data_IF_649099064391
#
_entry.id   IF_649099064391
#
_cell.length_a   1.000
_cell.length_b   1.000
_cell.length_c   1.000
_cell.angle_alpha   90.00
_cell.angle_beta   90.00
_cell.angle_gamma   90.00
#
_symmetry.space_group_name_H-M   'P 1'
#
loop_
_entity.id
_entity.type
_entity.pdbx_description
1 polymer ?
#
# COMPACT_ATOMS: atom_id res chain seq x y z
N UNK A 1 3.60 -4.59 22.27
CA UNK A 1 4.11 -3.81 21.14
C UNK A 1 3.79 -2.52 21.40
N UNK A 2 4.71 -1.43 21.02
CA UNK A 2 4.50 -0.32 21.09
C UNK A 2 5.82 0.26 20.59
N UNK A 3 5.09 1.56 19.38
CA UNK A 3 5.54 1.80 18.39
C UNK A 3 5.78 3.61 18.56
N UNK A 4 6.76 4.16 18.59
CA UNK A 4 6.96 5.61 18.79
C UNK A 4 8.14 5.83 17.47
N UNK A 5 7.90 6.98 17.19
CA UNK A 5 8.68 7.73 16.17
C UNK A 5 10.16 7.22 16.14
N UNK A 6 10.78 6.63 16.75
CA UNK A 6 12.23 6.41 16.82
C UNK A 6 12.56 5.33 17.47
N UNK A 7 11.41 4.21 18.33
CA UNK A 7 11.65 3.55 19.43
C UNK A 7 10.56 2.40 19.22
N UNK A 8 11.13 1.18 19.48
CA UNK A 8 10.41 -0.22 19.48
C UNK A 8 10.21 -0.87 21.03
N UNK A 9 9.00 -0.72 21.60
CA UNK A 9 8.81 -1.41 23.26
C UNK A 9 8.21 -2.91 23.23
N UNK A 10 8.78 -3.91 23.37
CA UNK A 10 7.55 -4.95 23.16
C UNK A 10 8.13 -5.47 24.99
N UNK A 11 6.90 -6.42 24.98
CA UNK A 11 6.70 -6.96 26.82
C UNK A 11 8.21 -7.97 26.50
N UNK A 12 8.06 -9.19 27.74
CA UNK A 12 8.93 -10.30 27.82
C UNK A 12 7.85 -11.38 26.81
N UNK A 13 6.74 -12.05 26.79
CA UNK A 13 6.05 -12.50 26.11
C UNK A 13 6.18 -12.12 24.13
N UNK A 14 6.48 -10.86 24.28
CA UNK A 14 6.62 -10.43 22.41
C UNK A 14 7.77 -10.96 22.74
N UNK A 15 9.21 -10.74 23.12
CA UNK A 15 10.29 -11.21 22.79
C UNK A 15 10.59 -12.44 22.83
N UNK A 16 10.11 -13.34 23.43
CA UNK A 16 9.85 -15.01 23.31
C UNK A 16 9.07 -15.61 21.91
N UNK A 17 8.06 -14.65 21.47
CA UNK A 17 7.44 -14.92 20.05
C UNK A 17 8.71 -14.69 19.26
N UNK A 18 9.02 -13.67 19.08
CA UNK A 18 9.86 -12.67 18.04
C UNK A 18 11.53 -12.89 18.79
N UNK A 19 12.26 -13.75 18.58
CA UNK A 19 13.91 -13.57 19.22
C UNK A 19 14.38 -13.39 18.20
N UNK A 20 13.85 -12.82 16.77
CA UNK A 20 15.36 -12.53 15.73
C UNK A 20 14.53 -11.51 15.40
N UNK A 21 13.76 -10.67 15.91
CA UNK A 21 13.09 -9.32 15.89
C UNK A 21 14.58 -8.33 15.62
N UNK A 22 14.43 -7.30 14.68
CA UNK A 22 15.13 -6.60 14.33
C UNK A 22 14.53 -5.53 13.43
N UNK A 23 14.98 -4.39 14.34
CA UNK A 23 14.56 -2.97 13.93
C UNK A 23 15.72 -1.88 13.10
N UNK A 24 15.40 -1.77 12.12
CA UNK A 24 16.56 -0.81 11.21
C UNK A 24 15.43 0.39 10.84
N UNK A 25 16.47 1.48 11.49
CA UNK A 25 15.68 2.73 11.11
C UNK A 25 15.67 3.23 9.30
N UNK A 26 15.21 3.61 8.72
CA UNK A 26 15.25 3.36 7.06
C UNK A 26 16.02 4.91 6.85
N UNK A 27 16.36 5.27 5.89
CA UNK A 27 16.90 6.83 5.56
C UNK A 27 15.74 7.82 5.29
N UNK A 28 16.07 9.16 5.68
CA UNK A 28 15.25 10.26 6.23
C UNK A 28 15.31 10.99 4.63
N UNK A 29 13.99 10.70 3.79
CA UNK A 29 13.63 11.57 2.67
C UNK A 29 12.25 11.42 2.54
N UNK A 30 12.23 13.12 2.77
CA UNK A 30 11.11 14.02 2.59
C UNK A 30 9.99 13.85 3.81
N UNK A 31 10.77 13.18 5.29
CA UNK A 31 10.05 13.76 6.49
C UNK A 31 10.67 13.57 7.62
N UNK A 32 10.51 14.70 8.73
CA UNK A 32 10.59 15.15 9.58
C UNK A 32 10.65 13.73 10.33
N UNK A 33 10.29 12.79 10.47
CA UNK A 33 10.02 11.25 10.76
C UNK A 33 10.94 10.43 10.18
N UNK A 34 11.70 9.73 11.10
CA UNK A 34 12.33 8.63 10.50
C UNK A 34 11.55 7.51 10.75
N UNK A 35 11.81 6.92 9.45
CA UNK A 35 10.48 5.68 9.63
C UNK A 35 11.18 4.52 10.45
N UNK A 36 10.58 3.66 11.19
CA UNK A 36 11.24 2.20 11.60
C UNK A 36 10.86 1.10 10.67
N UNK A 37 11.83 0.35 10.36
CA UNK A 37 11.50 -0.85 10.19
C UNK A 37 11.53 -1.86 10.64
N UNK A 38 10.33 -2.77 11.43
CA UNK A 38 10.65 -3.98 12.20
C UNK A 38 10.32 -5.35 11.69
N UNK A 39 11.42 -5.68 11.61
CA UNK A 39 11.23 -7.26 11.13
C UNK A 39 11.19 -7.95 12.02
N UNK A 40 9.42 -8.94 12.23
CA UNK A 40 9.84 -9.95 13.04
C UNK A 40 9.08 -10.77 12.45
N UNK A 41 9.99 -11.79 12.54
CA UNK A 41 10.50 -12.99 11.64
C UNK A 41 9.81 -14.09 12.35
N UNK A 42 8.73 -14.39 12.11
CA UNK A 42 7.94 -15.43 12.98
C UNK A 42 8.35 -16.85 12.73
N UNK A 43 8.80 -17.52 13.74
CA UNK A 43 9.63 -18.86 13.33
C UNK A 43 8.11 -20.09 12.99
N UNK A 44 7.13 -19.64 11.95
CA UNK A 44 6.75 -21.01 12.30
C UNK A 44 7.09 -21.87 11.05
N UNK A 45 6.88 -22.99 11.17
CA UNK A 45 6.66 -24.19 10.06
C UNK A 45 5.94 -23.83 9.70
N UNK A 46 6.19 -24.30 8.19
CA UNK A 46 4.48 -24.47 7.67
C UNK A 46 3.56 -23.18 6.97
N UNK A 47 3.69 -22.10 6.83
CA UNK A 47 2.76 -21.13 6.15
C UNK A 47 3.37 -20.57 5.14
N UNK A 48 3.98 -20.78 3.71
CA UNK A 48 4.19 -19.89 2.97
C UNK A 48 2.93 -18.82 2.28
N UNK A 49 2.18 -19.41 3.28
CA UNK A 49 0.76 -17.84 2.49
C UNK A 49 1.32 -16.52 3.55
N UNK A 50 1.80 -16.25 3.29
CA UNK A 50 2.59 -14.93 3.48
C UNK A 50 0.95 -13.94 3.66
N UNK A 51 0.51 -13.26 5.03
CA UNK A 51 -0.40 -12.53 5.34
C UNK A 51 -0.70 -11.76 4.23
N UNK A 52 -1.27 -11.76 3.04
CA UNK A 52 -1.52 -10.58 1.70
C UNK A 52 -2.00 -9.63 2.87
N UNK A 53 -1.23 -8.79 2.97
CA UNK A 53 -1.56 -7.49 3.84
C UNK A 53 -2.70 -7.07 2.47
N UNK A 54 -4.26 -6.52 3.11
CA UNK A 54 -4.84 -5.98 2.49
C UNK A 54 -4.11 -4.83 2.00
N UNK A 55 -3.73 -4.98 0.80
CA UNK A 55 -3.34 -3.47 -0.03
C UNK A 55 -4.34 -2.05 0.88
N UNK A 56 -4.32 -1.17 1.39
CA UNK A 56 -4.73 -0.55 1.65
C UNK A 56 -4.76 0.53 0.08
N UNK A 57 -5.96 1.20 -0.27
CA UNK A 57 -5.70 1.94 -1.34
C UNK A 57 -5.00 3.28 -1.17
N UNK A 58 -4.23 3.30 -1.88
CA UNK A 58 -2.88 4.27 -1.85
C UNK A 58 -2.86 5.04 -3.24
N UNK A 59 -3.50 6.40 -3.50
CA UNK A 59 -2.85 7.14 -4.43
C UNK A 59 -1.78 7.29 -4.29
N UNK A 60 -1.21 6.94 -5.82
CA UNK A 60 0.26 7.08 -6.39
C UNK A 60 0.38 8.04 -6.80
N UNK A 61 1.45 8.94 -6.67
CA UNK A 61 1.49 10.54 -6.99
C UNK A 61 1.29 10.73 -9.18
N UNK A 62 2.09 10.09 -8.89
CA UNK A 62 2.42 9.29 -10.38
C UNK A 62 1.40 9.25 -11.28
N UNK A 63 0.16 8.77 -10.76
CA UNK A 63 -1.20 8.68 -11.49
C UNK A 63 -1.85 9.97 -11.80
N UNK A 64 -1.39 11.05 -11.03
CA UNK A 64 -1.75 12.39 -11.32
C UNK A 64 -1.51 12.72 -12.56
N UNK A 65 -0.06 12.64 -13.18
CA UNK A 65 0.20 12.64 -14.41
C UNK A 65 -0.35 12.13 -16.00
N UNK A 66 -1.17 11.31 -15.42
CA UNK A 66 -1.59 10.24 -16.30
C UNK A 66 -3.31 10.76 -16.67
N UNK A 67 -3.15 10.65 -18.08
CA UNK A 67 -4.52 10.81 -18.46
C UNK A 67 -5.68 10.34 -18.21
N UNK A 68 -5.47 9.13 -18.27
CA UNK A 68 -6.41 7.83 -17.76
C UNK A 68 -6.73 8.16 -16.22
N UNK A 69 -5.91 8.19 -15.22
CA UNK A 69 -6.52 9.09 -13.96
C UNK A 69 -7.56 9.95 -13.77
N UNK A 70 -7.38 10.93 -14.53
CA UNK A 70 -8.18 12.24 -14.50
C UNK A 70 -9.42 11.27 -15.16
N UNK A 71 -9.82 10.49 -16.16
CA UNK A 71 -10.88 10.11 -16.66
C UNK A 71 -11.66 9.31 -15.89
N UNK A 72 -10.86 8.47 -14.90
CA UNK A 72 -11.53 7.62 -14.11
C UNK A 72 -11.90 8.55 -12.99
N UNK A 73 -11.42 9.54 -12.48
CA UNK A 73 -11.67 10.23 -11.55
C UNK A 73 -13.59 11.27 -12.10
N UNK A 74 -13.25 11.31 -13.01
CA UNK A 74 -14.10 12.53 -13.77
C UNK A 74 -15.68 11.52 -13.76
N UNK A 75 -15.60 10.15 -14.39
CA UNK A 75 -16.39 8.96 -14.36
C UNK A 75 -17.00 8.52 -13.66
N UNK A 76 -15.87 8.20 -12.21
CA UNK A 76 -16.84 7.59 -11.13
C UNK A 76 -17.54 9.13 -9.96
N UNK A 77 -16.85 10.17 -9.95
CA UNK A 77 -17.36 11.31 -9.74
C UNK A 77 -18.75 11.55 -9.85
N UNK A 78 -18.96 11.81 -11.45
CA UNK A 78 -20.01 11.87 -12.35
C UNK A 78 -21.34 11.28 -11.83
N UNK A 79 -21.28 9.95 -11.84
CA UNK A 79 -22.35 9.14 -11.52
C UNK A 79 -22.85 9.59 -9.85
N UNK A 80 -24.06 9.79 -10.51
CA UNK A 80 -25.18 9.77 -9.13
C UNK A 80 -25.55 10.85 -8.28
N UNK A 81 -25.15 12.06 -9.09
CA UNK A 81 -25.40 13.28 -8.84
C UNK A 81 -24.87 13.95 -7.49
N UNK A 82 -25.22 15.09 -7.19
CA UNK A 82 -24.61 15.77 -6.11
C UNK A 82 -24.80 14.96 -4.55
N UNK A 83 -23.18 15.07 -4.15
CA UNK A 83 -23.54 14.54 -2.82
C UNK A 83 -23.67 15.22 -1.58
N UNK A 84 -24.76 15.33 -1.04
CA UNK A 84 -25.18 15.37 0.18
C UNK A 84 -24.85 15.64 1.37
N UNK A 85 -24.74 14.35 1.58
CA UNK A 85 -24.51 13.99 2.89
C UNK A 85 -22.77 13.36 2.87
N UNK A 86 -22.10 13.36 3.87
CA UNK A 86 -20.70 12.80 4.27
C UNK A 86 -21.16 10.98 3.59
N UNK A 87 -21.79 10.52 3.70
CA UNK A 87 -22.24 9.14 3.69
C UNK A 87 -22.01 8.98 2.20
N UNK A 88 -22.98 9.46 1.49
CA UNK A 88 -22.32 9.79 -0.14
C UNK A 88 -21.31 10.10 -0.46
N UNK A 89 -20.62 11.04 0.04
CA UNK A 89 -19.20 11.47 -0.39
C UNK A 89 -18.14 10.17 -0.16
N UNK A 90 -18.66 9.71 0.82
CA UNK A 90 -17.33 8.27 1.39
C UNK A 90 -17.67 7.11 0.18
N UNK A 91 -18.79 6.93 0.04
CA UNK A 91 -19.59 6.20 -1.04
C UNK A 91 -18.50 6.03 -2.50
N UNK A 92 -18.88 7.49 -2.69
CA UNK A 92 -17.97 7.61 -4.08
C UNK A 92 -16.61 8.03 -3.98
N UNK A 93 -15.99 8.01 -3.03
CA UNK A 93 -14.60 8.21 -2.86
C UNK A 93 -14.23 6.90 -2.62
N UNK A 94 -15.04 5.88 -2.12
CA UNK A 94 -14.55 4.63 -2.13
C UNK A 94 -15.05 3.67 -3.61
N UNK A 95 -15.77 4.21 -4.03
CA UNK A 95 -15.90 3.29 -5.91
C UNK A 95 -14.79 4.35 -6.61
N UNK A 96 -14.44 5.41 -6.36
CA UNK A 96 -13.20 5.91 -7.03
C UNK A 96 -12.08 5.52 -6.88
N UNK A 97 -11.85 5.02 -5.54
CA UNK A 97 -10.39 4.33 -5.43
C UNK A 97 -10.92 2.79 -5.65
N UNK A 98 -11.58 2.32 -5.63
CA UNK A 98 -11.61 0.52 -6.26
C UNK A 98 -11.57 0.91 -7.96
N UNK A 99 -12.09 1.85 -8.49
CA UNK A 99 -11.75 1.48 -9.71
C UNK A 99 -10.65 2.46 -10.61
N UNK A 100 -9.77 3.39 -9.67
CA UNK A 100 -8.02 3.24 -9.64
C UNK A 100 -7.44 1.85 -9.34
N UNK A 101 -7.93 1.34 -8.22
CA UNK A 101 -7.14 0.06 -8.00
C UNK A 101 -7.14 -0.47 -9.19
N UNK A 102 -8.43 -1.26 -9.83
CA UNK A 102 -8.35 -2.24 -10.69
C UNK A 102 -7.54 -1.80 -12.06
N UNK A 103 -7.38 -0.32 -12.43
CA UNK A 103 -6.78 0.43 -13.24
C UNK A 103 -5.70 0.12 -12.74
N UNK A 104 -4.71 0.35 -11.77
CA UNK A 104 -3.41 0.45 -11.46
C UNK A 104 -3.25 -0.63 -11.71
N UNK A 105 -3.77 -2.09 -11.12
CA UNK A 105 -3.27 -3.73 -11.07
C UNK A 105 -3.07 -4.28 -12.60
N UNK A 106 -4.12 -3.57 -13.63
CA UNK A 106 -4.07 -3.69 -15.24
C UNK A 106 -2.51 -3.08 -15.62
N UNK A 107 -2.40 -1.72 -15.18
CA UNK A 107 -1.63 -1.65 -16.09
C UNK A 107 -0.15 -2.08 -15.52
N UNK A 108 0.07 -2.58 -13.94
CA UNK A 108 1.36 -3.43 -13.62
C UNK A 108 1.82 -4.86 -14.22
N UNK A 109 0.77 -5.46 -14.58
CA UNK A 109 0.52 -6.48 -15.63
C UNK A 109 1.36 -6.14 -16.35
N UNK A 110 0.86 -5.13 -16.86
CA UNK A 110 1.28 -4.97 -18.41
C UNK A 110 2.69 -4.06 -18.75
N UNK A 111 3.09 -3.84 -17.60
CA UNK A 111 4.42 -3.13 -17.34
C UNK A 111 5.48 -4.41 -17.02
N UNK A 112 4.86 -5.39 -16.24
CA UNK A 112 5.82 -6.74 -15.88
C UNK A 112 5.61 -7.58 -16.88
N UNK A 113 4.99 -7.63 -18.05
CA UNK A 113 5.20 -8.39 -19.51
C UNK A 113 6.03 -7.86 -19.88
N UNK A 114 6.07 -6.55 -20.21
CA UNK A 114 6.99 -5.76 -21.06
C UNK A 114 8.60 -6.01 -20.28
N UNK A 115 8.52 -5.48 -19.24
CA UNK A 115 9.89 -5.57 -18.48
C UNK A 115 10.41 -7.05 -19.10
N UNK A 116 9.51 -8.02 -18.40
CA UNK A 116 10.07 -9.70 -18.66
C UNK A 116 10.64 -9.65 -20.24
N UNK A 117 9.62 -9.53 -21.31
CA UNK A 117 9.94 -8.94 -22.51
C UNK A 117 11.39 -8.58 -22.80
N UNK A 118 11.92 -7.43 -22.18
CA UNK A 118 13.29 -7.06 -22.28
C UNK A 118 14.29 -7.58 -22.21
N UNK A 119 13.68 -8.49 -20.53
CA UNK A 119 14.93 -9.28 -20.19
C UNK A 119 15.28 -10.58 -21.29
N UNK A 120 14.65 -11.08 -21.78
CA UNK A 120 14.61 -12.45 -22.24
C UNK A 120 15.24 -11.76 -23.50
N UNK A 121 15.38 -10.53 -24.48
CA UNK A 121 16.05 -10.04 -25.11
C UNK A 121 17.68 -10.13 -25.17
N UNK A 122 18.17 -10.01 -23.85
CA UNK A 122 19.62 -9.38 -23.51
C UNK A 122 20.53 -10.50 -22.64
#
# INVERSE_FOLDING_TARGET
>A
MYINTNKVYGNSEWFDLFPEAKVTHLERVNSDHCHLLLQCLYRNRGNESGAKWHSRFHFESAWAEEERCSEIVTETWGEGGSSTTARELNLKMAKCGVALQRWNKVKKKVLNMRLNAYLQKK
#
